data_IF_086656053734
#
_entry.id   IF_086656053734
#
_cell.length_a   1.000
_cell.length_b   1.000
_cell.length_c   1.000
_cell.angle_alpha   90.00
_cell.angle_beta   90.00
_cell.angle_gamma   90.00
#
_symmetry.space_group_name_H-M   'P 1'
#
loop_
_entity.id
_entity.type
_entity.pdbx_description
1 polymer ?
2 water ?
#
# COMPACT_ATOMS: atom_id res chain seq x y z
N UNK A 34 -10.19 1.19 19.32
CA UNK A 34 -9.41 2.39 19.74
C UNK A 34 -9.81 3.64 18.90
N UNK A 35 -8.95 4.10 17.99
CA UNK A 35 -9.40 5.00 16.91
C UNK A 35 -10.56 4.36 16.10
N UNK A 36 -10.53 3.02 15.97
CA UNK A 36 -11.48 2.31 15.11
C UNK A 36 -12.89 2.19 15.68
N UNK A 37 -13.02 2.02 17.00
CA UNK A 37 -14.34 2.10 17.62
C UNK A 37 -14.97 3.46 17.39
N UNK A 38 -14.18 4.54 17.46
CA UNK A 38 -14.67 5.91 17.14
C UNK A 38 -15.13 5.99 15.68
N UNK A 39 -14.34 5.37 14.79
CA UNK A 39 -14.71 5.21 13.35
C UNK A 39 -16.09 4.49 13.21
N UNK A 40 -16.22 3.30 13.83
CA UNK A 40 -17.44 2.52 13.72
C UNK A 40 -18.64 3.23 14.25
N UNK A 41 -18.48 3.98 15.35
CA UNK A 41 -19.60 4.76 15.84
C UNK A 41 -20.02 5.85 14.86
N UNK A 42 -19.07 6.50 14.18
CA UNK A 42 -19.40 7.56 13.18
C UNK A 42 -20.02 6.97 11.91
N UNK A 43 -19.50 5.83 11.48
CA UNK A 43 -20.08 5.12 10.32
C UNK A 43 -21.52 4.67 10.60
N UNK A 44 -21.75 4.13 11.80
CA UNK A 44 -23.04 3.64 12.21
C UNK A 44 -24.05 4.79 12.33
N UNK A 45 -23.64 5.86 12.99
CA UNK A 45 -24.41 7.11 13.04
C UNK A 45 -24.77 7.60 11.63
N UNK A 46 -23.81 7.51 10.70
CA UNK A 46 -24.01 7.91 9.29
C UNK A 46 -24.85 6.93 8.44
N UNK A 47 -25.41 5.89 9.05
CA UNK A 47 -26.31 4.92 8.41
C UNK A 47 -25.56 4.02 7.41
N UNK A 48 -24.24 3.87 7.58
CA UNK A 48 -23.50 2.98 6.69
C UNK A 48 -23.80 1.52 7.00
N UNK A 49 -24.04 0.72 5.96
CA UNK A 49 -24.13 -0.73 6.18
C UNK A 49 -22.76 -1.38 5.90
N UNK A 50 -22.52 -2.58 6.43
CA UNK A 50 -21.25 -3.22 6.07
C UNK A 50 -20.99 -3.42 4.56
N UNK A 51 -22.00 -3.75 3.77
CA UNK A 51 -21.90 -3.87 2.31
C UNK A 51 -21.36 -2.58 1.68
N UNK A 52 -21.93 -1.46 2.13
CA UNK A 52 -21.50 -0.13 1.66
C UNK A 52 -20.02 0.12 2.04
N UNK A 53 -19.63 -0.16 3.30
CA UNK A 53 -18.26 0.05 3.69
C UNK A 53 -17.33 -0.84 2.91
N UNK A 54 -17.75 -2.09 2.62
CA UNK A 54 -16.89 -3.04 1.89
C UNK A 54 -16.58 -2.50 0.50
N UNK A 55 -17.56 -1.96 -0.19
CA UNK A 55 -17.35 -1.48 -1.56
C UNK A 55 -16.42 -0.28 -1.58
N UNK A 56 -16.52 0.63 -0.62
CA UNK A 56 -15.64 1.80 -0.56
C UNK A 56 -14.23 1.36 -0.15
N UNK A 57 -14.11 0.54 0.91
CA UNK A 57 -12.81 0.08 1.28
C UNK A 57 -12.11 -0.77 0.28
N UNK A 58 -12.85 -1.48 -0.59
CA UNK A 58 -12.24 -2.35 -1.59
C UNK A 58 -11.55 -1.47 -2.62
N UNK A 59 -12.16 -0.34 -2.93
CA UNK A 59 -11.55 0.63 -3.87
C UNK A 59 -10.27 1.22 -3.29
N UNK A 60 -10.30 1.60 -2.00
CA UNK A 60 -9.08 2.00 -1.30
C UNK A 60 -7.99 0.94 -1.38
N UNK A 61 -8.38 -0.30 -1.10
CA UNK A 61 -7.44 -1.42 -1.14
C UNK A 61 -6.85 -1.58 -2.53
N UNK A 62 -7.67 -1.49 -3.56
CA UNK A 62 -7.19 -1.49 -4.94
C UNK A 62 -6.13 -0.42 -5.23
N UNK A 63 -6.35 0.80 -4.73
CA UNK A 63 -5.34 1.87 -4.87
C UNK A 63 -4.04 1.55 -4.16
N UNK A 64 -4.13 0.92 -2.99
CA UNK A 64 -2.97 0.50 -2.18
C UNK A 64 -2.15 -0.51 -2.95
N UNK A 65 -2.84 -1.45 -3.58
CA UNK A 65 -2.20 -2.51 -4.31
C UNK A 65 -1.51 -2.00 -5.58
N UNK A 66 -2.02 -0.94 -6.17
CA UNK A 66 -1.34 -0.30 -7.27
C UNK A 66 0.03 0.25 -6.80
N UNK A 67 0.16 0.68 -5.54
CA UNK A 67 1.45 1.15 -5.02
C UNK A 67 2.50 0.04 -4.96
N UNK A 68 2.09 -1.16 -4.60
CA UNK A 68 2.99 -2.31 -4.72
C UNK A 68 3.50 -2.47 -6.15
N UNK A 69 2.61 -2.35 -7.13
CA UNK A 69 2.97 -2.49 -8.55
C UNK A 69 3.99 -1.43 -8.98
N UNK A 70 3.81 -0.21 -8.46
CA UNK A 70 4.71 0.89 -8.71
C UNK A 70 6.09 0.68 -8.12
N UNK A 71 6.17 0.20 -6.88
CA UNK A 71 7.50 -0.02 -6.30
C UNK A 71 8.26 -1.12 -7.08
N UNK A 72 7.54 -2.11 -7.58
CA UNK A 72 8.14 -3.17 -8.43
C UNK A 72 8.66 -2.62 -9.72
N UNK A 73 7.88 -1.75 -10.36
CA UNK A 73 8.31 -1.17 -11.59
C UNK A 73 9.50 -0.25 -11.32
N UNK A 74 9.46 0.46 -10.20
CA UNK A 74 10.60 1.30 -9.84
C UNK A 74 11.90 0.52 -9.66
N UNK A 75 11.84 -0.55 -8.87
CA UNK A 75 12.97 -1.44 -8.70
C UNK A 75 13.52 -1.98 -10.04
N UNK A 76 12.65 -2.54 -10.88
CA UNK A 76 13.12 -3.16 -12.12
C UNK A 76 13.71 -2.11 -13.02
N UNK A 77 13.12 -0.90 -13.03
CA UNK A 77 13.67 0.17 -13.79
C UNK A 77 15.07 0.55 -13.35
N UNK A 78 15.31 0.65 -12.05
CA UNK A 78 16.66 0.95 -11.60
C UNK A 78 17.60 -0.22 -11.93
N UNK A 79 17.16 -1.45 -11.72
CA UNK A 79 17.98 -2.64 -12.02
C UNK A 79 18.49 -2.56 -13.48
N UNK A 80 17.58 -2.28 -14.40
CA UNK A 80 17.94 -2.10 -15.81
C UNK A 80 18.85 -0.88 -16.03
N UNK A 81 18.54 0.23 -15.38
CA UNK A 81 19.34 1.44 -15.52
C UNK A 81 20.78 1.22 -15.02
N UNK A 82 20.94 0.63 -13.83
CA UNK A 82 22.22 0.40 -13.20
C UNK A 82 23.06 -0.46 -14.15
N UNK A 83 22.41 -1.50 -14.66
CA UNK A 83 23.07 -2.51 -15.53
C UNK A 83 23.60 -1.84 -16.82
N UNK A 84 22.78 -0.96 -17.39
CA UNK A 84 23.09 -0.24 -18.62
C UNK A 84 24.23 0.73 -18.44
N UNK A 85 24.24 1.39 -17.29
CA UNK A 85 25.35 2.29 -16.89
C UNK A 85 26.65 1.58 -16.70
N UNK A 86 26.61 0.46 -16.01
CA UNK A 86 27.77 -0.31 -15.71
C UNK A 86 28.40 -0.85 -17.00
N UNK A 87 27.59 -1.43 -17.89
CA UNK A 87 28.10 -1.98 -19.15
C UNK A 87 29.06 -0.98 -19.84
N UNK A 88 28.55 0.22 -20.14
CA UNK A 88 29.37 1.30 -20.72
C UNK A 88 30.23 2.02 -19.66
N UNK B 34 10.44 8.45 -15.91
CA UNK B 34 10.63 9.86 -16.38
C UNK B 34 11.13 10.74 -15.21
N UNK B 35 10.19 11.07 -14.31
CA UNK B 35 10.51 11.41 -12.93
C UNK B 35 11.48 10.38 -12.36
N UNK B 36 11.13 9.11 -12.52
CA UNK B 36 11.97 7.99 -12.04
C UNK B 36 13.39 7.96 -12.55
N UNK B 37 13.54 8.28 -13.83
CA UNK B 37 14.85 8.33 -14.44
C UNK B 37 15.72 9.37 -13.77
N UNK B 38 15.12 10.45 -13.28
CA UNK B 38 15.89 11.45 -12.54
C UNK B 38 16.31 10.81 -11.21
N UNK B 39 15.40 10.09 -10.58
CA UNK B 39 15.76 9.34 -9.37
C UNK B 39 16.90 8.33 -9.61
N UNK B 40 16.81 7.60 -10.71
CA UNK B 40 17.81 6.59 -11.04
C UNK B 40 19.20 7.19 -11.18
N UNK B 41 19.32 8.31 -11.88
CA UNK B 41 20.61 8.98 -12.04
C UNK B 41 21.19 9.38 -10.69
N UNK B 42 20.31 9.80 -9.78
CA UNK B 42 20.67 10.22 -8.43
C UNK B 42 21.13 9.02 -7.59
N UNK B 43 20.36 7.94 -7.68
CA UNK B 43 20.68 6.71 -6.96
C UNK B 43 22.02 6.15 -7.41
N UNK B 44 22.22 6.15 -8.72
CA UNK B 44 23.44 5.65 -9.35
C UNK B 44 24.63 6.53 -8.92
N UNK B 45 24.48 7.85 -8.97
CA UNK B 45 25.52 8.77 -8.49
C UNK B 45 25.85 8.52 -7.00
N UNK B 46 24.80 8.23 -6.24
CA UNK B 46 24.90 7.81 -4.84
C UNK B 46 25.44 6.40 -4.58
N UNK B 47 25.78 5.67 -5.64
CA UNK B 47 26.46 4.36 -5.51
C UNK B 47 25.57 3.22 -5.06
N UNK B 48 24.27 3.40 -5.25
CA UNK B 48 23.35 2.35 -4.89
C UNK B 48 23.45 1.20 -5.90
N UNK B 49 23.46 -0.01 -5.34
CA UNK B 49 23.36 -1.22 -6.18
C UNK B 49 21.91 -1.73 -6.21
N UNK B 50 21.58 -2.58 -7.21
CA UNK B 50 20.24 -3.18 -7.22
C UNK B 50 19.88 -3.98 -5.98
N UNK B 51 20.80 -4.76 -5.42
CA UNK B 51 20.61 -5.52 -4.20
C UNK B 51 20.21 -4.57 -3.03
N UNK B 52 20.93 -3.46 -2.94
CA UNK B 52 20.68 -2.46 -1.88
C UNK B 52 19.28 -1.83 -2.06
N UNK B 53 18.94 -1.40 -3.28
CA UNK B 53 17.63 -0.82 -3.57
C UNK B 53 16.52 -1.86 -3.25
N UNK B 54 16.72 -3.11 -3.66
CA UNK B 54 15.69 -4.12 -3.47
C UNK B 54 15.34 -4.31 -2.03
N UNK B 55 16.35 -4.41 -1.17
CA UNK B 55 16.10 -4.62 0.26
C UNK B 55 15.40 -3.42 0.94
N UNK B 56 15.79 -2.21 0.61
CA UNK B 56 15.15 -1.02 1.17
C UNK B 56 13.68 -0.94 0.67
N UNK B 57 13.48 -1.12 -0.64
CA UNK B 57 12.11 -1.13 -1.19
C UNK B 57 11.27 -2.28 -0.65
N UNK B 58 11.87 -3.45 -0.39
CA UNK B 58 11.20 -4.59 0.19
C UNK B 58 10.55 -4.32 1.53
N UNK B 59 11.29 -3.62 2.40
CA UNK B 59 10.79 -3.27 3.73
C UNK B 59 9.67 -2.25 3.65
N UNK B 60 9.83 -1.27 2.77
CA UNK B 60 8.76 -0.30 2.50
C UNK B 60 7.51 -1.00 1.95
N UNK B 61 7.71 -1.93 1.00
CA UNK B 61 6.63 -2.74 0.47
C UNK B 61 5.89 -3.51 1.58
N UNK B 62 6.61 -4.13 2.50
CA UNK B 62 5.96 -4.80 3.64
C UNK B 62 5.04 -3.84 4.46
N UNK B 63 5.52 -2.61 4.66
CA UNK B 63 4.71 -1.59 5.34
C UNK B 63 3.42 -1.27 4.63
N UNK B 64 3.46 -1.21 3.31
CA UNK B 64 2.29 -0.90 2.52
C UNK B 64 1.30 -2.07 2.54
N UNK B 65 1.84 -3.30 2.52
CA UNK B 65 1.04 -4.54 2.65
C UNK B 65 0.29 -4.58 3.96
N UNK B 66 0.85 -4.01 5.01
CA UNK B 66 0.12 -3.91 6.26
C UNK B 66 -1.14 -3.08 6.13
N UNK B 67 -1.09 -2.00 5.32
CA UNK B 67 -2.26 -1.09 5.17
C UNK B 67 -3.46 -1.80 4.59
N UNK B 68 -3.24 -2.57 3.53
CA UNK B 68 -4.34 -3.31 2.90
C UNK B 68 -4.98 -4.24 3.90
N UNK B 69 -4.13 -4.87 4.72
CA UNK B 69 -4.61 -5.74 5.76
C UNK B 69 -5.39 -4.99 6.85
N UNK B 70 -4.90 -3.82 7.29
CA UNK B 70 -5.64 -2.98 8.21
C UNK B 70 -6.99 -2.59 7.64
N UNK B 71 -7.08 -2.33 6.33
CA UNK B 71 -8.37 -2.02 5.78
C UNK B 71 -9.33 -3.20 5.77
N UNK B 72 -8.81 -4.39 5.49
CA UNK B 72 -9.61 -5.60 5.59
C UNK B 72 -10.09 -5.78 7.02
N UNK B 73 -9.22 -5.55 7.98
CA UNK B 73 -9.60 -5.61 9.42
C UNK B 73 -10.66 -4.59 9.83
N UNK B 74 -10.53 -3.39 9.28
CA UNK B 74 -11.56 -2.37 9.42
C UNK B 74 -12.92 -2.74 8.91
N UNK B 75 -13.01 -3.30 7.71
CA UNK B 75 -14.23 -3.81 7.20
C UNK B 75 -14.82 -4.88 8.16
N UNK B 76 -13.95 -5.78 8.59
CA UNK B 76 -14.43 -6.96 9.33
C UNK B 76 -14.92 -6.53 10.69
N UNK B 77 -14.21 -5.61 11.28
CA UNK B 77 -14.58 -5.10 12.60
C UNK B 77 -15.88 -4.32 12.56
N UNK B 78 -16.12 -3.58 11.46
CA UNK B 78 -17.41 -2.90 11.30
C UNK B 78 -18.58 -3.87 11.12
N UNK B 79 -18.39 -4.90 10.29
CA UNK B 79 -19.42 -5.92 10.14
C UNK B 79 -19.80 -6.42 11.54
N UNK B 80 -18.82 -6.68 12.38
CA UNK B 80 -19.15 -7.21 13.74
C UNK B 80 -19.84 -6.14 14.59
N UNK B 81 -19.35 -4.89 14.53
CA UNK B 81 -19.92 -3.81 15.33
C UNK B 81 -21.37 -3.55 14.89
N UNK B 82 -21.60 -3.45 13.58
CA UNK B 82 -22.92 -3.23 13.03
C UNK B 82 -23.85 -4.37 13.43
N UNK B 83 -23.38 -5.58 13.24
CA UNK B 83 -24.18 -6.75 13.56
C UNK B 83 -24.59 -6.74 15.04
N UNK B 84 -23.65 -6.39 15.91
CA UNK B 84 -23.90 -6.26 17.33
C UNK B 84 -24.86 -5.13 17.68
N UNK B 85 -24.73 -3.98 17.01
CA UNK B 85 -25.64 -2.87 17.26
C UNK B 85 -27.04 -3.16 16.81
N UNK B 86 -27.18 -3.89 15.70
CA UNK B 86 -28.49 -4.26 15.21
C UNK B 86 -29.15 -5.33 16.10
N UNK B 87 -28.38 -6.04 16.93
CA UNK B 87 -28.94 -6.95 17.95
C UNK B 87 -29.89 -6.25 18.93
N UNK B 88 -29.59 -4.99 19.26
CA UNK B 88 -30.43 -4.14 20.12
C UNK B 88 -31.36 -3.24 19.31
#
# INVERSE_FOLDING_TARGET
MAHHHHHHSSGLEVLFQGPSIAAILAEAGEEDRAAWRINYRAWYKAKLTPTQVKTVLGVSQAEMNNVAKQLQRLYLGYYSFYTAMEKKKEEKKRLATP
MAHHHHHHSSGLEVLFQGPSIAAILAEAGEEDRAAWRINYRAWYKAKLTPTQVKTVLGVSQAEMNNVAKQLQRLYLGYYSFYTAMEKKKEEKKRLATP
#
